data_IF_510188023720
#
_entry.id   IF_510188023720
#
_cell.length_a   1.000
_cell.length_b   1.000
_cell.length_c   1.000
_cell.angle_alpha   90.00
_cell.angle_beta   90.00
_cell.angle_gamma   90.00
#
_symmetry.space_group_name_H-M   'P 1'
#
loop_
_entity.id
_entity.type
_entity.pdbx_description
1 polymer ?
#
# COMPACT_ATOMS: atom_id res chain seq x y z
N UNK A 1 -19.05 7.72 -17.30
CA UNK A 1 -17.45 6.59 -18.18
C UNK A 1 -16.93 5.91 -17.74
N UNK A 2 -16.59 4.77 -18.19
CA UNK A 2 -15.80 3.64 -17.21
C UNK A 2 -14.16 3.71 -17.66
N UNK A 3 -13.65 3.46 -16.63
CA UNK A 3 -12.23 3.28 -16.79
C UNK A 3 -11.79 2.06 -16.14
N UNK A 4 -10.92 1.51 -16.52
CA UNK A 4 -9.68 0.58 -15.95
C UNK A 4 -8.76 1.13 -15.09
N UNK A 5 -8.62 0.25 -13.91
CA UNK A 5 -7.55 0.86 -12.98
C UNK A 5 -7.31 -0.64 -12.10
N UNK A 6 -6.32 -0.65 -11.12
CA UNK A 6 -5.74 -1.80 -10.13
C UNK A 6 -6.70 -1.11 -8.89
N UNK A 7 -6.74 -2.30 -8.00
CA UNK A 7 -7.54 -2.37 -6.78
C UNK A 7 -6.09 -2.33 -5.89
N UNK A 8 -6.05 -1.58 -5.13
CA UNK A 8 -5.08 -1.72 -3.85
C UNK A 8 -5.27 -2.02 -2.76
N UNK A 9 -6.48 -1.86 -1.74
CA UNK A 9 -6.84 -2.03 -0.41
C UNK A 9 -5.93 -3.33 0.00
N UNK A 10 -5.52 -4.37 -0.59
CA UNK A 10 -4.91 -5.54 -0.98
C UNK A 10 -3.78 -5.89 -1.33
N UNK A 11 -2.65 -7.03 -1.27
CA UNK A 11 -2.10 -7.23 -1.65
C UNK A 11 -2.07 -8.18 -2.88
N UNK A 12 -3.61 -8.88 -3.09
CA UNK A 12 -4.04 -9.09 -4.68
C UNK A 12 -4.47 -8.32 -5.99
N UNK A 13 -4.23 -7.09 -5.70
CA UNK A 13 -3.91 -6.06 -6.82
C UNK A 13 -5.09 -6.65 -8.42
N UNK A 14 -6.41 -6.71 -7.89
CA UNK A 14 -7.23 -6.89 -8.91
C UNK A 14 -7.16 -5.83 -9.92
N UNK A 15 -7.68 -6.60 -11.29
CA UNK A 15 -8.05 -5.40 -12.42
C UNK A 15 -8.88 -5.18 -12.22
N UNK A 16 -9.84 -3.70 -11.64
CA UNK A 16 -10.95 -3.56 -11.49
C UNK A 16 -11.66 -2.40 -12.86
N UNK A 17 -12.87 -2.20 -13.16
CA UNK A 17 -13.43 -1.58 -14.38
C UNK A 17 -14.12 -0.35 -13.15
N UNK A 18 -14.49 0.74 -13.04
CA UNK A 18 -14.71 2.04 -12.14
C UNK A 18 -15.49 2.80 -13.02
N UNK A 19 -16.71 3.27 -12.18
CA UNK A 19 -17.20 4.00 -12.90
C UNK A 19 -17.26 5.14 -12.71
N UNK A 20 -16.87 6.02 -13.35
CA UNK A 20 -16.59 7.73 -13.31
C UNK A 20 -18.29 8.46 -13.24
N UNK A 21 -18.82 9.36 -12.57
CA UNK A 21 -19.68 10.41 -13.08
C UNK A 21 -19.48 11.53 -12.78
N UNK A 22 -19.75 12.67 -13.20
CA UNK A 22 -19.31 13.96 -13.26
C UNK A 22 -18.06 14.32 -12.45
N UNK A 23 -16.93 13.47 -12.97
CA UNK A 23 -15.42 13.41 -11.85
C UNK A 23 -15.54 12.68 -10.42
N UNK A 24 -16.35 11.87 -10.15
CA UNK A 24 -16.72 11.27 -8.84
C UNK A 24 -16.36 9.82 -9.41
N UNK A 25 -15.87 9.09 -8.62
CA UNK A 25 -15.81 7.44 -8.50
C UNK A 25 -17.36 7.05 -7.90
N UNK A 26 -18.24 6.48 -8.94
CA UNK A 26 -19.53 5.70 -8.56
C UNK A 26 -19.72 4.29 -7.76
N UNK A 27 -19.02 4.06 -8.78
CA UNK A 27 -18.86 2.04 -8.78
C UNK A 27 -17.76 1.68 -9.03
N UNK A 28 -17.28 0.77 -8.34
CA UNK A 28 -15.81 -0.35 -9.09
C UNK A 28 -16.31 -1.78 -8.87
N UNK A 29 -16.02 -2.48 -9.85
CA UNK A 29 -16.09 -3.94 -10.49
C UNK A 29 -14.64 -4.69 -10.62
N UNK A 30 -14.86 -5.82 -9.85
CA UNK A 30 -13.68 -6.95 -10.87
C UNK A 30 -14.07 -7.09 -12.27
N UNK A 31 -12.98 -7.03 -12.49
CA UNK A 31 -12.57 -7.27 -14.11
C UNK A 31 -11.88 -8.70 -13.88
N UNK A 32 -12.84 -9.45 -14.74
CA UNK A 32 -12.75 -11.24 -14.49
C UNK A 32 -13.29 -11.62 -16.12
N UNK A 33 -12.69 -13.11 -16.25
CA UNK A 33 -13.53 -13.63 -17.42
C UNK A 33 -14.51 -14.44 -16.86
N UNK A 34 -14.54 -14.55 -16.06
CA UNK A 34 -16.49 -15.08 -14.93
C UNK A 34 -17.39 -13.94 -14.94
N UNK A 35 -18.44 -14.84 -15.66
CA UNK A 35 -19.80 -14.17 -15.17
C UNK A 35 -20.21 -13.87 -13.61
N UNK A 36 -20.85 -12.75 -13.67
CA UNK A 36 -20.87 -11.33 -12.59
C UNK A 36 -20.75 -12.51 -11.39
N UNK A 37 -22.27 -12.75 -11.17
CA UNK A 37 -22.53 -13.85 -10.04
C UNK A 37 -21.78 -14.80 -9.66
N UNK A 38 -20.55 -15.31 -10.59
CA UNK A 38 -19.58 -16.50 -10.41
C UNK A 38 -18.51 -15.13 -9.15
N UNK A 39 -18.26 -14.42 -9.52
CA UNK A 39 -17.19 -13.47 -9.01
C UNK A 39 -17.10 -13.10 -7.48
N UNK A 40 -16.01 -13.69 -6.78
CA UNK A 40 -16.12 -13.12 -5.06
C UNK A 40 -16.49 -11.42 -4.73
N UNK A 41 -17.37 -11.68 -4.06
CA UNK A 41 -17.73 -10.47 -3.43
C UNK A 41 -16.29 -9.55 -2.69
N UNK A 42 -16.29 -8.38 -2.60
CA UNK A 42 -15.21 -7.95 -2.02
C UNK A 42 -15.40 -6.52 -1.24
N UNK A 43 -16.00 -6.34 0.42
CA UNK A 43 -16.67 -5.40 0.80
C UNK A 43 -15.23 -4.36 0.34
N UNK A 44 -14.38 -4.12 0.75
CA UNK A 44 -13.26 -3.40 0.47
C UNK A 44 -13.44 -2.33 -0.89
N UNK A 45 -13.32 -3.44 -2.44
CA UNK A 45 -14.09 -2.68 -3.28
C UNK A 45 -14.93 -1.93 -3.07
N UNK A 46 -16.24 -2.23 -2.70
CA UNK A 46 -17.62 -1.62 -2.11
C UNK A 46 -17.88 -0.34 -1.85
N UNK A 47 -16.23 -0.36 -0.34
CA UNK A 47 -16.18 0.71 0.35
C UNK A 47 -15.35 1.83 -0.60
N UNK A 48 -14.93 1.32 -1.63
CA UNK A 48 -13.96 2.28 -2.60
C UNK A 48 -14.27 3.65 -2.48
N UNK A 49 -15.29 4.12 -3.08
CA UNK A 49 -15.75 5.33 -3.21
C UNK A 49 -15.72 6.38 -1.79
N UNK A 50 -16.12 5.50 -0.53
CA UNK A 50 -16.18 5.58 0.89
C UNK A 50 -15.08 6.28 1.77
N UNK A 51 -13.76 5.06 0.68
CA UNK A 51 -12.77 5.53 1.53
C UNK A 51 -11.97 6.78 0.22
N UNK A 52 -12.08 6.51 -0.53
CA UNK A 52 -11.42 8.04 -1.60
C UNK A 52 -12.09 9.05 -1.14
N UNK A 53 -13.49 9.54 -0.38
CA UNK A 53 -14.46 10.56 -0.69
C UNK A 53 -14.60 10.78 0.73
N UNK A 54 -14.24 9.81 1.44
CA UNK A 54 -13.87 9.95 3.32
C UNK A 54 -13.72 11.52 3.95
N UNK A 55 -14.80 12.38 4.51
CA UNK A 55 -14.46 13.62 4.86
C UNK A 55 -13.18 13.62 6.03
N UNK A 56 -12.66 12.49 6.19
CA UNK A 56 -11.77 12.47 7.32
C UNK A 56 -10.18 12.44 6.38
N UNK A 57 -10.51 12.28 5.21
CA UNK A 57 -9.48 12.56 4.12
C UNK A 57 -8.71 13.48 4.31
N UNK A 58 -6.99 13.27 4.47
CA UNK A 58 -6.52 14.44 4.65
C UNK A 58 -5.64 14.89 3.00
N UNK A 59 -6.34 16.52 3.11
CA UNK A 59 -6.06 17.02 1.50
C UNK A 59 -4.97 17.98 1.45
N UNK A 60 -4.52 18.23 2.40
CA UNK A 60 -3.15 19.03 2.19
C UNK A 60 -2.16 18.63 3.40
N UNK A 61 -0.59 19.00 3.45
CA UNK A 61 -0.06 18.59 4.46
C UNK A 61 -0.58 19.36 5.67
N UNK A 62 0.11 18.79 6.99
CA UNK A 62 0.05 19.37 8.26
C UNK A 62 1.16 19.36 8.95
N UNK A 63 1.37 20.14 9.69
CA UNK A 63 2.98 20.27 10.28
C UNK A 63 2.45 20.45 12.08
N UNK A 64 3.45 19.97 12.64
CA UNK A 64 2.56 20.24 13.99
C UNK A 64 3.50 21.16 14.60
N UNK A 65 2.64 21.52 15.11
CA UNK A 65 2.83 23.20 16.46
C UNK A 65 3.97 22.36 17.36
N UNK A 66 5.04 22.42 17.51
CA UNK A 66 6.09 21.68 18.08
C UNK A 66 5.64 20.58 19.38
N UNK A 67 6.92 20.17 19.90
CA UNK A 67 7.30 18.73 20.10
C UNK A 67 6.17 18.46 21.48
N UNK A 68 5.27 17.71 21.13
CA UNK A 68 4.17 17.16 21.99
C UNK A 68 2.86 17.79 21.94
N UNK A 69 2.98 18.87 21.32
CA UNK A 69 1.29 19.44 20.82
C UNK A 69 0.62 18.97 20.23
N UNK A 70 -0.72 18.74 20.31
CA UNK A 70 -2.13 18.15 19.54
C UNK A 70 -1.91 19.30 18.19
N UNK A 71 -1.90 20.18 17.95
CA UNK A 71 -1.76 21.66 17.21
C UNK A 71 -1.07 21.07 15.91
N UNK A 72 -1.98 21.10 14.89
CA UNK A 72 -1.37 21.19 13.34
C UNK A 72 -1.85 22.60 12.51
N UNK A 73 -0.70 22.73 11.56
CA UNK A 73 -1.26 24.03 10.89
C UNK A 73 -1.05 23.31 9.36
N UNK A 74 -1.65 23.92 8.30
CA UNK A 74 -1.77 23.45 7.09
C UNK A 74 -0.47 24.53 6.62
N UNK A 75 0.36 23.87 5.85
CA UNK A 75 1.33 24.65 5.44
C UNK A 75 1.20 24.45 4.05
N UNK A 76 1.90 25.36 3.19
CA UNK A 76 1.89 24.40 1.38
C UNK A 76 2.68 23.49 1.45
N UNK A 77 2.57 23.09 0.19
CA UNK A 77 3.59 22.11 -0.35
C UNK A 77 4.90 22.15 -0.11
N UNK A 78 5.44 23.58 -0.78
CA UNK A 78 7.00 23.82 -0.86
C UNK A 78 7.92 23.59 0.50
N UNK A 79 6.60 24.35 1.52
CA UNK A 79 7.23 24.39 2.80
C UNK A 79 7.54 23.20 3.47
N UNK A 80 6.33 22.35 3.38
CA UNK A 80 5.68 20.46 4.03
C UNK A 80 7.46 20.14 3.49
N UNK A 81 7.57 20.40 2.10
CA UNK A 81 8.85 19.20 1.71
C UNK A 81 10.28 20.22 2.39
N UNK A 82 10.31 21.42 1.84
CA UNK A 82 11.56 22.32 2.65
C UNK A 82 11.84 21.51 4.26
N UNK A 83 10.64 21.40 4.58
CA UNK A 83 10.94 20.68 6.58
C UNK A 83 11.40 19.70 6.34
N UNK A 84 11.04 18.61 5.42
CA UNK A 84 11.97 17.29 5.10
C UNK A 84 12.82 17.46 4.92
N UNK A 85 13.53 18.48 3.64
CA UNK A 85 14.86 18.34 3.75
C UNK A 85 15.74 18.98 4.49
N UNK A 86 15.17 19.81 5.37
CA UNK A 86 16.15 20.92 6.71
C UNK A 86 16.40 19.64 7.52
N UNK A 87 15.34 18.79 7.69
CA UNK A 87 15.56 17.67 8.76
C UNK A 87 16.45 16.34 8.03
N UNK A 88 16.40 16.14 7.13
CA UNK A 88 17.37 15.45 5.98
C UNK A 88 18.70 16.12 6.18
N UNK A 89 18.89 17.01 5.84
CA UNK A 89 20.15 17.88 6.64
C UNK A 89 20.80 18.01 7.16
N UNK A 90 19.87 18.32 8.29
CA UNK A 90 20.51 18.66 10.11
C UNK A 90 21.24 16.99 10.32
N UNK A 91 20.45 15.88 10.06
CA UNK A 91 20.38 14.65 10.70
C UNK A 91 21.81 14.12 9.93
N UNK A 92 22.25 14.55 8.72
CA UNK A 92 22.96 13.52 7.68
C UNK A 92 24.27 14.42 8.58
N UNK A 93 24.17 15.98 8.67
CA UNK A 93 25.55 16.84 9.30
C UNK A 93 25.82 16.28 10.52
N UNK A 94 24.46 16.04 11.52
CA UNK A 94 25.03 16.05 12.88
C UNK A 94 25.19 14.25 13.47
N UNK A 95 24.76 13.73 12.47
CA UNK A 95 24.92 11.79 13.07
C UNK A 95 25.19 11.35 11.52
N UNK A 96 25.30 11.66 10.50
CA UNK A 96 25.87 11.23 9.52
C UNK A 96 23.88 10.06 8.37
N UNK A 97 24.16 10.16 7.07
CA UNK A 97 23.06 9.79 6.71
C UNK A 97 22.38 8.72 6.81
N UNK A 98 22.77 7.63 7.43
CA UNK A 98 22.59 6.50 8.33
C UNK A 98 21.49 6.66 9.56
N UNK A 99 21.31 8.05 9.97
CA UNK A 99 20.35 8.22 11.11
C UNK A 99 19.02 8.27 10.40
N UNK A 100 18.56 8.27 8.95
CA UNK A 100 17.67 8.89 8.51
C UNK A 100 16.84 7.42 7.70
N UNK A 101 15.59 6.71 8.80
CA UNK A 101 15.24 5.67 7.96
C UNK A 101 14.05 6.09 7.22
N UNK A 102 14.00 5.54 6.10
CA UNK A 102 12.50 5.51 5.39
C UNK A 102 11.50 4.34 5.62
N UNK A 103 10.47 4.20 5.72
CA UNK A 103 9.49 2.96 6.25
C UNK A 103 8.34 2.91 5.66
N UNK A 104 8.19 2.07 5.21
CA UNK A 104 7.40 1.63 4.41
C UNK A 104 5.82 0.66 5.27
N UNK A 105 4.53 0.81 4.55
CA UNK A 105 3.51 0.12 5.25
C UNK A 105 3.43 -0.83 3.79
N UNK A 106 2.07 -0.98 3.67
CA UNK A 106 0.95 -1.88 2.77
C UNK A 106 1.82 -2.53 1.68
N UNK A 107 1.81 -3.46 1.26
CA UNK A 107 1.77 -4.17 -0.14
C UNK A 107 1.90 -3.79 -1.36
N UNK A 108 0.71 -3.40 -1.45
CA UNK A 108 -0.48 -3.02 -2.88
C UNK A 108 0.77 -2.02 -4.20
N UNK A 109 1.50 -1.22 -3.45
CA UNK A 109 2.53 -0.39 -4.24
C UNK A 109 3.91 -0.87 -4.70
N UNK A 110 4.21 -1.83 -4.22
CA UNK A 110 5.45 -2.60 -4.33
C UNK A 110 5.82 -2.60 -5.80
N UNK A 111 6.71 -2.26 -6.61
CA UNK A 111 7.40 -1.62 -7.66
C UNK A 111 8.03 -0.32 -7.51
N UNK A 112 7.52 0.47 -8.77
CA UNK A 112 8.11 1.87 -8.99
C UNK A 112 8.16 3.05 -7.45
N UNK A 113 7.11 2.88 -6.82
CA UNK A 113 6.91 4.02 -5.35
C UNK A 113 8.22 3.14 -4.49
N UNK A 114 8.33 2.25 -4.24
CA UNK A 114 9.45 1.04 -3.66
C UNK A 114 10.67 1.42 -4.16
N UNK A 115 11.19 1.48 -5.71
CA UNK A 115 12.19 1.78 -6.29
C UNK A 115 12.76 2.97 -6.19
N UNK A 116 11.54 4.40 -6.12
CA UNK A 116 12.16 5.59 -5.80
C UNK A 116 12.35 5.66 -4.63
N UNK A 117 11.85 4.90 -3.43
CA UNK A 117 12.54 4.90 -2.06
C UNK A 117 13.71 4.98 -1.76
N UNK A 118 14.23 3.42 -2.08
CA UNK A 118 15.34 3.37 -2.33
C UNK A 118 16.17 3.84 -2.77
N UNK A 119 16.06 4.55 -4.13
CA UNK A 119 16.80 5.08 -4.94
C UNK A 119 17.14 6.68 -4.63
N UNK A 120 16.36 7.43 -3.60
CA UNK A 120 16.35 8.41 -3.09
C UNK A 120 17.53 8.00 -1.73
N UNK A 121 16.71 7.11 -0.95
CA UNK A 121 17.91 6.48 0.54
C UNK A 121 19.46 6.43 0.11
N UNK A 122 19.81 5.47 -1.26
CA UNK A 122 20.85 5.17 -1.59
C UNK A 122 21.67 6.01 -1.90
N UNK A 123 21.29 6.78 -2.68
CA UNK A 123 21.82 8.64 -2.85
C UNK A 123 21.90 9.19 -1.97
N UNK A 124 21.41 9.65 -0.97
CA UNK A 124 21.19 10.55 0.21
C UNK A 124 22.51 9.69 1.12
N UNK A 125 22.92 8.37 0.97
CA UNK A 125 24.09 7.52 1.60
C UNK A 125 22.99 7.01 2.68
N UNK A 126 21.90 6.71 2.87
CA UNK A 126 21.37 5.93 4.05
C UNK A 126 21.02 4.38 3.74
N UNK A 127 21.41 2.97 4.26
CA UNK A 127 21.01 2.19 4.29
C UNK A 127 19.84 1.05 4.95
N UNK A 128 19.23 2.87 5.21
CA UNK A 128 17.89 2.09 6.33
C UNK A 128 16.37 2.48 5.42
N UNK A 129 16.63 1.74 4.67
CA UNK A 129 15.16 1.31 3.10
C UNK A 129 14.12 0.42 4.49
N UNK A 130 12.93 0.29 4.88
CA UNK A 130 12.54 -0.54 5.82
C UNK A 130 10.97 -0.59 5.30
N UNK A 131 10.75 -2.14 4.53
CA UNK A 131 9.86 -2.61 4.20
C UNK A 131 8.46 -3.02 5.46
N UNK A 132 7.70 -3.70 5.47
CA UNK A 132 6.90 -3.98 6.39
C UNK A 132 6.75 -5.96 6.29
N UNK A 133 7.51 -6.50 5.60
CA UNK A 133 8.25 -7.68 5.44
C UNK A 133 7.80 -9.01 6.27
N UNK A 134 8.83 -8.33 7.09
CA UNK A 134 9.36 -9.39 8.56
C UNK A 134 8.02 -9.43 9.57
N UNK A 135 6.76 -8.69 9.30
CA UNK A 135 5.55 -8.76 10.08
C UNK A 135 4.92 -9.37 8.93
N UNK A 136 4.64 -9.54 7.47
CA UNK A 136 4.13 -10.08 6.86
C UNK A 136 4.46 -11.36 5.75
N UNK A 137 4.67 -11.54 4.80
CA UNK A 137 5.05 -12.55 3.77
C UNK A 137 6.26 -13.38 3.91
N UNK A 138 7.63 -12.55 4.15
CA UNK A 138 8.80 -13.00 3.78
C UNK A 138 9.30 -14.02 4.69
N UNK A 139 8.47 -14.24 5.79
CA UNK A 139 8.93 -15.26 7.00
C UNK A 139 8.82 -16.98 5.93
N UNK A 140 8.02 -16.27 5.41
CA UNK A 140 7.02 -17.67 4.55
C UNK A 140 7.88 -18.15 3.28
N UNK A 141 7.79 -16.78 2.62
CA UNK A 141 8.69 -16.76 1.45
C UNK A 141 10.04 -17.66 1.15
N UNK A 142 10.78 -17.18 2.60
CA UNK A 142 12.47 -17.49 3.09
C UNK A 142 12.08 -19.22 3.28
N UNK A 143 11.60 -19.33 3.72
CA UNK A 143 11.40 -20.66 3.97
C UNK A 143 10.86 -21.45 2.97
N UNK A 144 10.22 -21.28 2.03
CA UNK A 144 9.63 -21.73 0.43
C UNK A 144 10.99 -22.24 -0.28
N UNK A 145 11.68 -20.61 -0.28
CA UNK A 145 13.08 -20.25 -1.28
C UNK A 145 14.29 -21.79 -0.47
N UNK A 146 14.31 -21.74 0.94
CA UNK A 146 15.32 -22.21 1.33
C UNK A 146 15.10 -23.72 0.82
N UNK A 147 13.56 -24.17 0.76
CA UNK A 147 13.58 -25.66 0.74
C UNK A 147 13.01 -26.49 -0.76
N UNK A 148 12.50 -25.84 -1.71
CA UNK A 148 12.19 -25.98 -2.74
C UNK A 148 11.97 -24.60 -3.87
N UNK A 149 12.79 -24.58 -4.90
CA UNK A 149 12.81 -23.29 -5.97
C UNK A 149 11.83 -22.93 -6.79
N UNK A 150 10.21 -23.68 -6.40
CA UNK A 150 8.88 -23.16 -6.68
C UNK A 150 7.60 -24.05 -6.40
N UNK A 151 6.81 -23.80 -6.10
CA UNK A 151 5.94 -25.23 -6.50
C UNK A 151 4.92 -24.71 -7.16
N UNK A 152 4.84 -25.44 -8.57
CA UNK A 152 3.52 -25.81 -9.53
C UNK A 152 2.42 -25.80 -8.64
N UNK A 153 1.05 -24.89 -8.74
CA UNK A 153 -0.30 -25.13 -8.07
C UNK A 153 -0.87 -25.35 -8.94
N UNK A 154 -0.77 -25.26 -10.45
CA UNK A 154 -1.80 -25.64 -11.25
C UNK A 154 -1.81 -26.92 -12.14
N UNK A 155 -0.61 -27.54 -11.53
CA UNK A 155 -0.87 -29.64 -11.52
C UNK A 155 -0.94 -30.20 -10.35
N UNK A 156 -1.54 -29.48 -9.61
CA UNK A 156 -1.62 -30.25 -8.12
C UNK A 156 -3.04 -31.02 -7.76
N UNK A 157 -3.31 -31.92 -7.71
CA UNK A 157 -4.01 -33.24 -8.14
C UNK A 157 -4.83 -32.59 -6.11
N UNK A 158 -4.44 -32.70 -5.36
CA UNK A 158 -4.42 -32.60 -3.79
C UNK A 158 -3.56 -30.85 -3.44
N UNK A 159 -4.58 -29.94 -2.59
CA UNK A 159 -4.36 -29.45 -1.64
C UNK A 159 -4.58 -29.06 -0.32
N UNK A 160 -3.68 -28.88 0.18
CA UNK A 160 -3.18 -29.00 1.99
C UNK A 160 -3.01 -27.35 2.32
N UNK A 161 -3.86 -27.00 2.92
CA UNK A 161 -4.24 -25.44 3.41
C UNK A 161 -3.81 -25.58 5.13
N UNK A 162 -2.77 -24.61 5.66
CA UNK A 162 -2.61 -24.24 7.14
C UNK A 162 -2.50 -22.78 7.29
N UNK A 163 -3.73 -22.58 7.51
CA UNK A 163 -3.96 -21.28 8.18
C UNK A 163 -4.33 -20.10 6.93
N UNK A 164 -4.34 -20.49 5.71
CA UNK A 164 -5.08 -19.81 4.60
C UNK A 164 -6.67 -20.10 4.15
N UNK A 165 -7.41 -19.21 4.23
CA UNK A 165 -8.50 -19.13 3.79
C UNK A 165 -8.45 -17.88 2.90
N UNK A 166 -8.91 -18.04 1.55
CA UNK A 166 -8.86 -16.68 0.49
C UNK A 166 -10.28 -16.47 0.30
N UNK A 167 -11.14 -16.67 1.05
CA UNK A 167 -12.58 -15.83 1.19
C UNK A 167 -12.30 -15.15 2.36
N UNK A 168 -11.62 -14.84 3.62
CA UNK A 168 -11.15 -13.95 4.66
C UNK A 168 -11.42 -12.84 4.35
N UNK A 169 -10.16 -12.20 3.46
CA UNK A 169 -10.51 -10.91 3.20
C UNK A 169 -11.07 -10.08 2.12
N UNK A 170 -12.07 -11.08 1.69
CA UNK A 170 -12.75 -10.50 0.35
C UNK A 170 -14.56 -10.55 1.45
N UNK A 171 -14.96 -11.68 1.95
CA UNK A 171 -16.21 -11.66 2.75
C UNK A 171 -16.35 -10.90 3.54
N UNK A 172 -15.69 -10.62 4.70
CA UNK A 172 -15.71 -9.80 5.79
C UNK A 172 -16.61 -8.27 5.96
N UNK A 173 -17.63 -7.96 4.98
CA UNK A 173 -18.48 -7.07 4.92
C UNK A 173 -19.75 -7.86 6.17
N UNK A 174 -20.26 -7.36 7.14
CA UNK A 174 -21.38 -7.82 7.53
C UNK A 174 -22.68 -7.60 6.78
N UNK A 175 -23.53 -8.63 6.42
CA UNK A 175 -24.76 -7.89 5.57
C UNK A 175 -25.87 -7.23 6.31
#
# INVERSE_FOLDING_TARGET
MKKDTVCRPCSACYPIEVEVIEKRLVSAKRKSFLEEEKRIPCAKLNAAADIVYSPKRLTSPLIREGKGSANFRAPFWDEALDRVVKGFERHKWESGAHAIAWLRGMAADWGAPWDYANRLMNLFGSPNTIGNGSVCFVARDMAHSFVYPAADKTRSRWFARHGDDPRDHCRRAPR
#
